data_IF_989770510187
#
_entry.id   IF_989770510187
#
_cell.length_a   1.000
_cell.length_b   1.000
_cell.length_c   1.000
_cell.angle_alpha   90.00
_cell.angle_beta   90.00
_cell.angle_gamma   90.00
#
_symmetry.space_group_name_H-M   'P 1'
#
loop_
_entity.id
_entity.type
_entity.pdbx_description
1 polymer ?
#
# COMPACT_ATOMS: atom_id res chain seq x y z
N UNK A 1 -0.33 -13.43 -10.35
CA UNK A 1 -0.88 -12.73 -8.96
C UNK A 1 -2.12 -12.85 -8.95
N UNK A 2 -2.43 -12.99 -7.22
CA UNK A 2 -3.71 -12.72 -6.59
C UNK A 2 -4.16 -11.47 -5.99
N UNK A 3 -5.66 -11.28 -5.99
CA UNK A 3 -6.18 -9.97 -4.99
C UNK A 3 -7.31 -10.47 -3.86
N UNK A 4 -7.51 -10.16 -2.83
CA UNK A 4 -8.10 -10.59 -1.95
C UNK A 4 -8.98 -9.56 -1.45
N UNK A 5 -10.29 -9.89 -0.63
CA UNK A 5 -10.87 -8.46 -0.36
C UNK A 5 -10.35 -8.36 1.27
N UNK A 6 -9.94 -9.26 1.72
CA UNK A 6 -9.60 -9.09 3.22
C UNK A 6 -8.14 -9.88 3.26
N UNK A 7 -7.56 -9.75 4.25
CA UNK A 7 -6.24 -9.80 4.46
C UNK A 7 -6.31 -11.53 5.46
N UNK A 8 -7.31 -12.17 5.99
CA UNK A 8 -7.33 -13.63 6.60
C UNK A 8 -6.99 -14.40 5.49
N UNK A 9 -7.77 -14.04 4.05
CA UNK A 9 -7.69 -14.53 2.55
C UNK A 9 -6.29 -14.65 1.88
N UNK A 10 -5.91 -13.41 2.23
CA UNK A 10 -4.56 -13.04 1.52
C UNK A 10 -3.72 -13.98 2.54
N UNK A 11 -3.40 -13.87 3.89
CA UNK A 11 -2.87 -14.86 4.54
C UNK A 11 -2.82 -16.42 4.21
N UNK A 12 -3.68 -16.98 4.06
CA UNK A 12 -3.76 -18.28 4.00
C UNK A 12 -3.25 -18.65 2.96
N UNK A 13 -3.43 -17.74 1.49
CA UNK A 13 -2.78 -18.04 0.31
C UNK A 13 -1.29 -17.92 0.62
N UNK A 14 -0.97 -16.77 1.23
CA UNK A 14 0.48 -16.63 1.39
C UNK A 14 0.81 -17.97 1.77
N UNK A 15 0.20 -18.28 3.13
CA UNK A 15 1.05 -19.49 3.85
C UNK A 15 1.04 -20.60 2.77
N UNK A 16 0.15 -21.12 1.91
CA UNK A 16 0.08 -22.14 0.69
C UNK A 16 0.98 -21.60 -0.34
N UNK A 17 1.10 -20.97 -0.84
CA UNK A 17 1.99 -20.32 -1.88
C UNK A 17 4.02 -20.37 -1.05
N UNK A 18 3.42 -20.42 0.21
CA UNK A 18 4.96 -20.49 0.85
C UNK A 18 5.57 -21.01 1.57
N UNK A 19 4.72 -22.89 1.68
CA UNK A 19 4.75 -23.52 2.20
C UNK A 19 4.75 -23.29 3.69
N UNK A 20 4.00 -22.69 4.40
CA UNK A 20 4.48 -21.50 5.78
C UNK A 20 5.45 -20.87 6.29
N UNK A 21 6.20 -20.43 5.58
CA UNK A 21 7.11 -19.54 5.71
C UNK A 21 7.04 -18.39 5.60
N UNK A 22 5.89 -17.89 4.89
CA UNK A 22 5.72 -16.48 5.05
C UNK A 22 5.89 -15.60 3.84
N UNK A 23 5.86 -14.30 3.67
CA UNK A 23 6.12 -13.66 2.65
C UNK A 23 7.71 -12.92 3.05
N UNK A 24 8.40 -12.78 2.29
CA UNK A 24 9.60 -11.89 2.00
C UNK A 24 9.41 -10.61 2.54
N UNK A 25 8.29 -9.74 2.41
CA UNK A 25 7.98 -8.43 2.30
C UNK A 25 6.97 -7.99 2.36
N UNK A 26 6.00 -6.83 3.32
CA UNK A 26 4.40 -6.50 3.02
C UNK A 26 4.68 -5.07 3.35
N UNK A 27 4.20 -4.52 2.03
CA UNK A 27 3.77 -3.21 1.98
C UNK A 27 2.33 -2.49 1.91
N UNK A 28 2.77 -1.52 3.08
CA UNK A 28 1.21 -0.99 3.61
C UNK A 28 0.76 0.20 2.80
N UNK A 29 0.19 0.62 1.69
CA UNK A 29 0.02 1.17 0.76
C UNK A 29 -1.71 1.89 1.55
N UNK A 30 -2.43 1.88 2.27
CA UNK A 30 -3.50 2.51 2.81
C UNK A 30 -3.57 3.96 3.16
N UNK A 31 -4.21 4.39 3.01
CA UNK A 31 -4.39 5.97 3.25
C UNK A 31 -4.14 6.19 4.96
N UNK A 32 -4.88 5.64 5.64
CA UNK A 32 -4.95 5.56 7.10
C UNK A 32 -4.31 4.01 7.58
N UNK A 33 -2.93 4.29 8.66
CA UNK A 33 -2.47 3.01 8.62
C UNK A 33 -2.62 3.39 10.57
N UNK A 34 -3.11 1.69 10.84
CA UNK A 34 -3.79 1.39 12.02
C UNK A 34 -3.16 -0.07 12.67
N UNK A 35 -3.80 -0.34 14.12
CA UNK A 35 -2.89 -1.42 14.92
C UNK A 35 -3.40 -2.83 13.43
N UNK A 36 -4.27 -2.63 12.92
CA UNK A 36 -5.23 -3.98 12.88
C UNK A 36 -4.60 -3.94 11.54
N UNK A 37 -4.27 -3.33 10.56
CA UNK A 37 -3.33 -3.14 9.28
C UNK A 37 -1.72 -3.64 9.69
N UNK A 38 -1.53 -3.19 10.40
CA UNK A 38 0.13 -3.31 10.68
C UNK A 38 0.11 -5.07 11.22
N UNK A 39 -0.82 -4.72 12.18
CA UNK A 39 -0.72 -6.31 12.89
C UNK A 39 -0.79 -7.82 11.42
N UNK A 40 -1.70 -7.39 11.22
CA UNK A 40 -2.00 -8.14 9.67
C UNK A 40 -1.04 -8.67 8.69
N UNK A 41 0.03 -7.12 8.53
CA UNK A 41 0.96 -6.96 7.40
C UNK A 41 2.37 -8.10 8.21
N UNK A 42 2.15 -7.95 9.31
CA UNK A 42 3.22 -8.54 10.55
C UNK A 42 2.89 -9.50 10.69
N UNK A 43 1.71 -10.58 10.28
CA UNK A 43 1.81 -11.80 10.83
C UNK A 43 1.93 -12.29 9.40
N UNK A 44 1.72 -11.69 8.20
CA UNK A 44 1.87 -12.77 6.54
C UNK A 44 3.28 -12.67 6.60
N UNK A 45 4.44 -12.03 7.28
CA UNK A 45 5.90 -11.91 6.59
C UNK A 45 6.51 -13.48 7.46
N UNK A 46 7.16 -14.20 6.92
CA UNK A 46 8.18 -15.10 7.50
C UNK A 46 9.18 -14.24 8.27
N UNK A 47 10.15 -15.37 8.90
CA UNK A 47 11.43 -15.14 9.75
C UNK A 47 12.59 -13.83 8.56
N UNK A 48 12.72 -13.22 9.15
CA UNK A 48 13.77 -12.39 8.48
C UNK A 48 12.86 -11.04 7.47
N UNK A 49 11.70 -11.31 7.39
CA UNK A 49 10.72 -10.21 6.82
C UNK A 49 10.80 -9.10 7.04
N UNK A 50 9.86 -8.28 5.83
CA UNK A 50 10.48 -6.78 6.35
C UNK A 50 8.90 -6.01 5.85
N UNK A 51 8.21 -5.61 6.62
CA UNK A 51 6.90 -4.78 6.61
C UNK A 51 7.44 -3.40 6.32
N UNK A 52 7.10 -2.60 5.54
CA UNK A 52 7.46 -1.39 4.92
C UNK A 52 5.61 -0.84 4.76
N UNK A 53 5.74 0.80 5.77
CA UNK A 53 4.86 1.37 6.21
C UNK A 53 4.88 2.80 4.82
N UNK A 54 4.48 2.78 4.15
CA UNK A 54 3.88 4.44 3.29
C UNK A 54 2.40 5.22 3.53
N UNK A 55 1.71 4.50 3.92
CA UNK A 55 0.60 5.28 5.16
C UNK A 55 0.99 6.07 6.05
N UNK A 56 0.26 7.01 6.31
CA UNK A 56 0.32 7.90 7.69
C UNK A 56 -0.79 7.56 8.79
N UNK A 57 -0.28 7.14 9.89
CA UNK A 57 -1.44 7.16 10.99
C UNK A 57 -2.36 8.15 10.70
N UNK A 58 -3.48 8.07 11.43
CA UNK A 58 -4.33 9.27 12.05
C UNK A 58 -3.41 10.35 13.18
N UNK A 59 -3.30 11.29 12.77
CA UNK A 59 -2.74 12.41 13.69
C UNK A 59 -3.22 12.62 15.15
N UNK A 60 -4.22 11.71 15.68
CA UNK A 60 -5.03 11.83 17.09
C UNK A 60 -4.37 9.81 16.99
N UNK A 61 -4.18 9.27 16.61
CA UNK A 61 -3.44 7.97 17.33
C UNK A 61 -2.00 8.01 16.80
N UNK A 62 -1.39 8.12 17.38
CA UNK A 62 0.34 8.44 17.23
C UNK A 62 1.04 7.11 17.07
N UNK A 63 0.63 5.96 17.68
CA UNK A 63 0.86 5.06 18.06
C UNK A 63 0.35 3.40 17.19
N UNK A 64 1.25 3.06 16.95
CA UNK A 64 1.04 1.31 16.22
C UNK A 64 1.62 0.62 17.03
N UNK A 65 0.94 -0.70 17.24
CA UNK A 65 0.99 -1.77 18.44
C UNK A 65 1.71 -3.19 17.80
N UNK A 66 2.65 -3.58 18.15
CA UNK A 66 3.52 -4.37 17.42
C UNK A 66 4.00 -5.38 18.66
N UNK A 67 4.10 -6.86 18.43
CA UNK A 67 4.83 -7.85 19.21
C UNK A 67 6.08 -7.94 19.43
N UNK A 68 6.96 -7.13 20.14
CA UNK A 68 8.15 -7.08 20.74
C UNK A 68 8.61 -8.71 20.50
N UNK A 69 7.88 -9.72 20.64
CA UNK A 69 8.08 -11.18 21.04
C UNK A 69 8.39 -11.59 19.98
N UNK A 70 7.57 -11.43 18.75
CA UNK A 70 7.12 -11.41 17.62
C UNK A 70 8.64 -11.03 16.69
N UNK A 71 8.56 -9.98 16.89
CA UNK A 71 10.11 -9.01 16.39
C UNK A 71 11.38 -9.63 16.28
N UNK A 72 11.77 -10.03 17.44
CA UNK A 72 12.72 -10.30 18.12
C UNK A 72 12.76 -11.99 17.79
N UNK A 73 11.99 -12.76 18.06
CA UNK A 73 12.29 -13.97 17.56
C UNK A 73 12.22 -14.99 16.16
N UNK A 74 11.04 -13.65 15.12
CA UNK A 74 11.65 -13.95 13.89
C UNK A 74 12.24 -12.73 13.00
N UNK A 75 13.63 -12.72 13.71
CA UNK A 75 14.10 -10.94 13.35
C UNK A 75 13.14 -10.40 12.31
N UNK A 76 11.96 -9.84 12.35
CA UNK A 76 11.62 -9.18 11.37
C UNK A 76 11.45 -7.49 11.46
N UNK A 77 11.75 -6.95 10.36
CA UNK A 77 11.99 -5.77 10.49
C UNK A 77 10.26 -4.96 10.14
N UNK A 78 10.31 -3.66 10.65
CA UNK A 78 9.57 -2.26 10.62
C UNK A 78 9.94 -1.23 10.15
N UNK A 79 9.80 -0.96 8.34
CA UNK A 79 9.96 0.17 8.19
C UNK A 79 9.24 1.64 7.42
N UNK A 80 9.41 2.89 8.07
CA UNK A 80 9.06 3.35 7.36
C UNK A 80 9.36 4.11 5.72
N UNK A 81 8.83 4.44 5.33
CA UNK A 81 9.04 4.95 3.50
C UNK A 81 8.77 6.04 3.43
N UNK A 82 8.93 7.17 3.90
CA UNK A 82 8.00 8.67 2.39
C UNK A 82 8.22 8.12 1.32
N UNK A 83 6.99 8.95 0.88
CA UNK A 83 7.62 8.64 -0.81
C UNK A 83 7.90 7.34 -1.63
N UNK A 84 8.11 6.31 -1.37
CA UNK A 84 8.71 5.45 -1.88
C UNK A 84 10.23 5.03 -1.49
N UNK A 85 10.61 5.89 -0.04
CA UNK A 85 12.10 6.58 -0.08
C UNK A 85 12.75 7.27 -1.32
N UNK A 86 12.38 7.54 -2.48
CA UNK A 86 12.65 8.30 -3.87
C UNK A 86 13.14 9.62 -3.36
N UNK A 87 14.16 9.65 -4.39
CA UNK A 87 14.65 10.90 -4.75
C UNK A 87 13.90 11.89 -5.91
N UNK A 88 12.80 13.02 -5.37
CA UNK A 88 11.28 12.69 -6.63
C UNK A 88 12.10 13.45 -8.14
N UNK A 89 13.29 14.17 -7.82
CA UNK A 89 13.96 14.78 -8.32
C UNK A 89 14.27 13.87 -9.71
N UNK A 90 15.05 13.03 -9.11
CA UNK A 90 15.47 12.02 -10.39
C UNK A 90 14.36 10.24 -10.40
N UNK A 91 13.37 10.47 -9.64
CA UNK A 91 12.72 9.00 -9.61
C UNK A 91 12.05 9.59 -10.50
N UNK A 92 11.55 10.61 -10.97
CA UNK A 92 9.90 11.03 -11.61
C UNK A 92 10.43 10.66 -12.92
N UNK A 93 11.47 11.53 -13.21
CA UNK A 93 12.22 11.38 -14.89
C UNK A 93 12.25 10.06 -14.96
N UNK A 94 12.98 9.03 -14.35
CA UNK A 94 13.13 7.66 -14.57
C UNK A 94 11.40 6.86 -14.81
N UNK A 95 10.88 7.32 -13.82
CA UNK A 95 9.52 6.43 -13.86
C UNK A 95 8.32 6.92 -14.99
N UNK A 96 8.36 8.44 -15.60
CA UNK A 96 7.93 8.69 -16.83
C UNK A 96 8.73 8.02 -17.96
N UNK A 97 9.94 7.39 -18.19
CA UNK A 97 10.82 7.50 -19.22
C UNK A 97 10.31 5.51 -19.15
N UNK A 98 9.67 5.07 -17.84
CA UNK A 98 9.11 3.66 -17.85
C UNK A 98 7.35 3.81 -18.38
N UNK A 99 7.11 4.74 -18.20
CA UNK A 99 5.88 4.89 -18.82
C UNK A 99 5.92 5.16 -20.39
N UNK A 100 6.79 5.98 -20.78
CA UNK A 100 6.96 6.11 -22.56
C UNK A 100 7.32 5.20 -23.31
N UNK A 101 8.14 4.10 -22.33
CA UNK A 101 8.53 2.49 -22.77
C UNK A 101 7.33 1.53 -22.67
N UNK A 102 5.96 1.73 -22.05
CA UNK A 102 5.21 0.86 -21.96
C UNK A 102 5.42 -0.17 -20.57
N UNK A 103 6.83 0.21 -19.67
CA UNK A 103 6.46 -0.61 -18.66
C UNK A 103 6.35 -0.10 -17.58
N UNK A 104 5.71 0.80 -17.58
CA UNK A 104 4.88 1.32 -16.04
C UNK A 104 3.02 2.31 -16.50
N UNK A 105 2.55 1.35 -16.53
CA UNK A 105 0.71 1.84 -16.66
C UNK A 105 0.52 2.70 -15.55
N UNK A 106 -0.12 4.02 -15.95
CA UNK A 106 -0.49 5.00 -15.46
C UNK A 106 -1.88 5.31 -15.72
N UNK A 107 -2.38 5.23 -16.96
CA UNK A 107 -3.68 5.56 -17.73
C UNK A 107 -4.68 5.46 -17.19
N UNK A 108 -4.65 3.96 -17.09
CA UNK A 108 -5.38 2.87 -16.48
C UNK A 108 -5.65 3.31 -15.37
N UNK A 109 -4.71 3.93 -13.98
CA UNK A 109 -5.19 4.57 -13.23
C UNK A 109 -6.31 6.06 -13.21
N UNK A 110 -6.36 5.92 -14.12
CA UNK A 110 -7.28 7.44 -14.20
C UNK A 110 -8.46 6.49 -14.87
N UNK A 111 -9.22 6.02 -13.87
CA UNK A 111 -10.42 5.23 -13.61
C UNK A 111 -12.10 6.31 -14.11
N UNK A 112 -11.81 7.66 -13.97
CA UNK A 112 -13.04 8.51 -14.44
C UNK A 112 -12.71 10.35 -14.46
N UNK A 113 -13.22 10.79 -15.08
CA UNK A 113 -13.19 12.38 -15.59
C UNK A 113 -14.38 13.05 -15.24
N UNK A 114 -13.95 13.83 -14.46
CA UNK A 114 -14.88 14.97 -14.13
C UNK A 114 -14.91 16.64 -14.48
N UNK A 115 -15.45 17.17 -14.79
CA UNK A 115 -16.02 18.67 -15.49
C UNK A 115 -16.08 19.55 -13.60
N UNK A 116 -15.30 20.58 -13.77
CA UNK A 116 -15.28 21.69 -12.49
C UNK A 116 -16.74 21.67 -11.56
N UNK A 117 -17.64 21.21 -12.19
CA UNK A 117 -19.18 21.61 -11.63
C UNK A 117 -18.71 19.87 -10.91
N UNK A 118 -19.19 18.93 -11.44
CA UNK A 118 -18.52 18.09 -10.70
C UNK A 118 -17.44 17.46 -9.79
N UNK A 119 -16.82 18.55 -9.21
CA UNK A 119 -15.90 18.48 -8.21
C UNK A 119 -16.17 17.53 -7.18
N UNK A 120 -17.72 18.18 -6.58
CA UNK A 120 -17.80 17.58 -4.93
C UNK A 120 -18.07 16.23 -5.85
N UNK A 121 -18.42 15.74 -6.36
CA UNK A 121 -19.03 14.27 -7.12
C UNK A 121 -17.85 13.26 -7.11
N UNK A 122 -16.94 13.92 -7.80
CA UNK A 122 -15.31 13.33 -7.52
C UNK A 122 -15.41 13.00 -6.10
N UNK A 123 -15.28 13.93 -5.03
CA UNK A 123 -14.69 13.73 -3.86
C UNK A 123 -15.62 12.92 -3.46
N UNK A 124 -17.07 12.59 -3.84
CA UNK A 124 -17.67 11.73 -2.97
C UNK A 124 -17.33 9.80 -3.84
N UNK A 125 -17.48 10.38 -4.76
CA UNK A 125 -16.87 8.94 -5.51
C UNK A 125 -15.44 8.39 -5.55
N UNK A 126 -14.34 9.25 -4.52
CA UNK A 126 -13.12 8.87 -4.00
C UNK A 126 -13.16 7.92 -2.78
N UNK A 127 -14.09 8.94 -2.12
CA UNK A 127 -14.91 8.58 -0.71
C UNK A 127 -15.42 7.09 -0.73
N UNK A 128 -16.92 6.68 -1.61
CA UNK A 128 -17.26 5.58 -1.77
C UNK A 128 -16.13 4.53 -2.49
N UNK A 129 -14.75 4.66 -2.67
CA UNK A 129 -13.93 3.91 -3.75
C UNK A 129 -14.49 3.53 -4.93
N UNK A 130 -15.32 4.16 -5.43
CA UNK A 130 -15.96 4.14 -7.13
C UNK A 130 -14.96 4.66 -7.91
N UNK A 131 -13.70 5.05 -7.59
CA UNK A 131 -12.67 5.73 -8.53
C UNK A 131 -11.50 5.50 -8.05
N UNK A 132 -10.68 5.06 -8.62
CA UNK A 132 -8.80 5.14 -7.76
C UNK A 132 -8.36 6.31 -8.54
N UNK A 133 -8.69 6.54 -9.38
CA UNK A 133 -8.25 8.51 -9.51
C UNK A 133 -8.93 8.78 -10.35
N UNK A 134 -9.73 9.99 -10.19
CA UNK A 134 -10.20 10.96 -10.79
C UNK A 134 -9.83 11.82 -11.19
N UNK A 135 -9.42 12.48 -12.34
CA UNK A 135 -9.05 13.78 -13.22
C UNK A 135 -10.03 15.25 -13.33
N UNK A 136 -10.30 15.83 -13.20
CA UNK A 136 -10.78 17.09 -13.31
C UNK A 136 -10.57 17.45 -14.60
N UNK A 137 -10.93 18.11 -15.94
CA UNK A 137 -10.80 18.06 -16.93
C UNK A 137 -11.56 19.69 -17.22
N UNK A 138 -10.56 20.60 -17.79
CA UNK A 138 -11.15 21.72 -17.86
C UNK A 138 -11.45 22.27 -19.22
#
# INVERSE_FOLDING_TARGET
>A
THAFADAASAAAKVDELTWGQGADAALILVGTVDDEVVSAATAVIGKGGTVVITGLADPAKLTVHVSGTDLTLHEKTIKGSLFGSCNPQYDIVRLLRLYDAGQLMLDELVTTTYNLEQVNQGYQDLRDGKNIRGVIVH
#
